data_IF_530096283550
#
_entry.id   IF_530096283550
#
_cell.length_a   1.000
_cell.length_b   1.000
_cell.length_c   1.000
_cell.angle_alpha   90.00
_cell.angle_beta   90.00
_cell.angle_gamma   90.00
#
_symmetry.space_group_name_H-M   'P 1'
#
loop_
_entity.id
_entity.type
_entity.pdbx_description
1 polymer ?
#
# COMPACT_ATOMS: atom_id res chain seq x y z
N UNK A 1 5.02 3.50 25.36
CA UNK A 1 3.69 3.01 24.96
C UNK A 1 4.39 1.42 24.06
N UNK A 2 4.17 0.62 24.93
CA UNK A 2 4.66 -0.64 23.09
C UNK A 2 3.58 -1.01 22.25
N UNK A 3 3.98 -0.61 21.23
CA UNK A 3 2.90 -0.58 20.30
C UNK A 3 3.25 -2.14 19.33
N UNK A 4 3.01 -3.08 20.19
CA UNK A 4 3.80 -4.69 19.30
C UNK A 4 2.40 -5.40 20.26
N UNK A 5 2.15 -6.63 19.06
CA UNK A 5 1.12 -7.31 19.23
C UNK A 5 1.62 -9.00 18.99
N UNK A 6 2.59 -9.74 19.40
CA UNK A 6 3.13 -11.28 19.50
C UNK A 6 2.45 -12.30 20.25
N UNK A 7 1.34 -12.21 20.96
CA UNK A 7 0.23 -13.36 21.41
C UNK A 7 -1.00 -13.22 20.29
N UNK A 8 -0.78 -13.91 19.14
CA UNK A 8 -1.67 -13.38 18.03
C UNK A 8 -2.90 -14.29 18.66
N UNK A 9 -2.39 -15.30 19.36
CA UNK A 9 -3.81 -16.69 19.62
C UNK A 9 -4.10 -16.52 21.00
N UNK A 10 -4.31 -15.68 21.79
CA UNK A 10 -5.05 -14.77 22.57
C UNK A 10 -5.71 -13.73 22.13
N UNK A 11 -7.29 -14.29 22.14
CA UNK A 11 -8.17 -13.21 22.13
C UNK A 11 -8.08 -11.98 22.97
N UNK A 12 -8.00 -12.62 23.90
CA UNK A 12 -8.24 -11.91 25.17
C UNK A 12 -7.31 -10.03 25.29
N UNK A 13 -5.80 -10.74 24.99
CA UNK A 13 -4.82 -10.09 24.18
C UNK A 13 -4.72 -9.03 23.20
N UNK A 14 -5.41 -9.93 22.09
CA UNK A 14 -5.67 -9.09 20.71
C UNK A 14 -6.50 -8.19 20.96
N UNK A 15 -7.87 -8.63 21.37
CA UNK A 15 -8.95 -7.27 22.14
C UNK A 15 -8.99 -5.88 22.84
N UNK A 16 -7.98 -6.65 23.83
CA UNK A 16 -7.05 -5.34 24.87
C UNK A 16 -6.08 -4.23 24.25
N UNK A 17 -5.51 -5.23 22.96
CA UNK A 17 -4.27 -4.55 22.21
C UNK A 17 -5.38 -3.50 21.34
N UNK A 18 -6.38 -4.42 20.42
CA UNK A 18 -6.77 -3.33 19.77
C UNK A 18 -7.95 -2.00 20.33
N UNK A 19 -8.21 -2.20 21.79
CA UNK A 19 -8.89 -1.39 22.76
C UNK A 19 -7.58 -0.49 23.01
N UNK A 20 -6.72 -0.53 22.92
CA UNK A 20 -5.72 0.21 23.11
C UNK A 20 -5.16 1.06 21.93
N UNK A 21 -5.24 0.59 20.63
CA UNK A 21 -5.08 1.17 19.40
C UNK A 21 -6.21 2.14 19.25
N UNK A 22 -7.50 1.81 19.50
CA UNK A 22 -8.77 3.03 20.00
C UNK A 22 -8.47 4.60 21.03
N UNK A 23 -7.98 4.12 22.09
CA UNK A 23 -7.61 4.78 22.70
C UNK A 23 -5.91 5.80 22.62
N UNK A 24 -5.38 5.28 21.81
CA UNK A 24 -4.29 5.90 21.19
C UNK A 24 -4.48 7.19 20.75
N UNK A 25 -5.29 7.19 19.51
CA UNK A 25 -5.72 8.04 18.99
C UNK A 25 -5.75 9.51 18.97
N UNK A 26 -5.59 10.46 18.53
CA UNK A 26 -5.73 11.82 18.73
C UNK A 26 -5.96 12.74 17.33
N UNK A 27 -6.74 12.83 17.78
CA UNK A 27 -8.17 13.54 16.75
C UNK A 27 -7.72 14.93 16.34
N UNK A 28 -7.01 15.98 16.93
CA UNK A 28 -6.60 17.47 17.17
C UNK A 28 -5.05 16.75 16.36
N UNK A 29 -4.38 16.01 16.29
CA UNK A 29 -3.45 15.64 14.83
C UNK A 29 -4.10 15.72 13.20
N UNK A 30 -5.28 15.11 12.91
CA UNK A 30 -5.45 15.46 12.04
C UNK A 30 -5.74 17.11 11.23
N UNK A 31 -6.17 18.14 12.79
CA UNK A 31 -6.46 19.63 12.64
C UNK A 31 -4.76 20.17 11.80
N UNK A 32 -3.36 20.02 12.94
CA UNK A 32 -2.49 20.18 12.57
C UNK A 32 -1.90 19.50 11.52
N UNK A 33 -2.21 18.58 11.08
CA UNK A 33 -1.99 18.06 9.22
C UNK A 33 -2.71 18.55 8.18
N UNK A 34 -4.02 19.13 8.67
CA UNK A 34 -5.05 19.83 7.72
C UNK A 34 -4.20 21.03 7.53
N UNK A 35 -3.40 21.97 8.29
CA UNK A 35 -2.89 23.56 8.27
C UNK A 35 -1.95 23.14 7.27
N UNK A 36 -1.11 21.81 7.93
CA UNK A 36 0.11 21.57 6.53
C UNK A 36 -0.42 21.44 5.06
N UNK A 37 -1.51 20.51 5.12
CA UNK A 37 -2.24 20.64 3.94
C UNK A 37 -2.46 21.64 3.06
N UNK A 38 -3.17 22.91 3.30
CA UNK A 38 -3.28 24.02 3.18
C UNK A 38 -1.94 24.72 2.85
N UNK A 39 -1.37 24.83 3.55
CA UNK A 39 -0.23 25.71 3.15
C UNK A 39 0.75 25.01 1.76
N UNK A 40 0.91 23.62 2.69
CA UNK A 40 0.95 22.76 0.96
C UNK A 40 0.45 23.18 -0.44
N UNK A 41 -0.83 23.16 -0.17
CA UNK A 41 -1.77 23.27 -1.45
C UNK A 41 -1.70 24.58 -1.97
N UNK A 42 -1.30 25.87 -1.70
CA UNK A 42 -0.80 27.17 -2.07
C UNK A 42 0.23 27.00 -3.10
N UNK A 43 1.36 25.74 -2.60
CA UNK A 43 2.50 26.12 -3.36
C UNK A 43 2.27 25.06 -4.79
N UNK A 44 1.39 24.64 -4.59
CA UNK A 44 1.54 23.31 -5.75
C UNK A 44 1.64 23.84 -7.33
N UNK A 45 2.86 23.51 -7.90
CA UNK A 45 2.99 24.00 -9.36
C UNK A 45 2.58 22.87 -10.56
N UNK A 46 2.72 21.42 -9.71
CA UNK A 46 3.12 20.55 -10.90
C UNK A 46 1.54 19.95 -11.29
N UNK A 47 1.68 19.80 -12.54
CA UNK A 47 0.60 19.64 -13.38
C UNK A 47 -0.01 17.95 -13.59
N UNK A 48 -1.00 17.40 -13.43
CA UNK A 48 -0.38 15.97 -14.17
C UNK A 48 -1.51 15.75 -15.56
N UNK A 49 -1.20 14.87 -15.83
CA UNK A 49 -2.06 14.51 -17.27
C UNK A 49 -2.68 13.39 -17.54
N UNK A 50 -4.10 13.37 -17.49
CA UNK A 50 -4.69 12.00 -17.85
C UNK A 50 -4.18 11.73 -19.47
N UNK A 51 -3.80 10.17 -19.36
CA UNK A 51 -4.03 9.56 -20.49
C UNK A 51 -4.37 8.43 -20.11
N UNK A 52 -5.19 7.99 -21.46
CA UNK A 52 -5.36 6.21 -21.49
C UNK A 52 -4.32 5.46 -22.35
N UNK A 53 -3.22 6.22 -22.07
CA UNK A 53 -2.24 5.05 -22.86
C UNK A 53 -0.60 4.81 -21.39
N UNK A 54 -0.85 3.66 -20.97
CA UNK A 54 -0.12 3.06 -19.44
C UNK A 54 1.72 3.89 -20.66
N UNK A 55 3.00 3.36 -19.58
CA UNK A 55 4.02 3.20 -19.99
C UNK A 55 4.34 1.41 -19.90
N UNK A 56 3.46 1.15 -19.09
CA UNK A 56 3.67 -0.60 -18.60
C UNK A 56 2.65 -1.70 -19.58
N UNK A 57 2.81 -2.45 -19.60
CA UNK A 57 1.78 -3.45 -20.20
C UNK A 57 1.64 -4.90 -19.17
N UNK A 58 0.25 -5.62 -19.31
CA UNK A 58 0.32 -6.42 -18.63
C UNK A 58 1.11 -7.65 -19.18
N UNK A 59 1.59 -7.95 -18.49
CA UNK A 59 2.52 -9.33 -18.51
C UNK A 59 1.90 -10.46 -18.14
N UNK A 60 0.97 -10.76 -17.05
CA UNK A 60 -0.05 -11.73 -16.86
C UNK A 60 -0.93 -11.47 -15.37
N UNK A 61 -2.17 -12.49 -15.15
CA UNK A 61 -2.57 -12.08 -14.29
C UNK A 61 -3.42 -13.21 -13.70
N UNK A 62 -3.89 -13.14 -12.41
CA UNK A 62 -4.17 -14.47 -11.43
C UNK A 62 -6.01 -14.28 -10.95
N UNK A 63 -6.59 -14.80 -11.11
CA UNK A 63 -8.17 -14.78 -10.99
C UNK A 63 -8.24 -15.88 -9.84
N UNK A 64 -9.23 -15.43 -8.92
CA UNK A 64 -9.86 -16.34 -7.80
C UNK A 64 -10.18 -18.03 -7.92
N UNK A 65 -10.14 -18.48 -8.94
CA UNK A 65 -10.44 -19.47 -9.96
C UNK A 65 -8.65 -20.87 -9.64
N UNK A 66 -7.62 -19.56 -9.83
CA UNK A 66 -6.21 -19.97 -10.08
C UNK A 66 -5.14 -20.07 -8.92
N UNK A 67 -6.01 -19.73 -7.82
CA UNK A 67 -5.19 -19.52 -6.37
C UNK A 67 -5.86 -20.75 -5.58
N UNK A 68 -4.86 -21.72 -5.45
CA UNK A 68 -5.17 -22.95 -4.36
C UNK A 68 -4.84 -22.48 -3.03
N UNK A 69 -5.78 -22.38 -2.19
CA UNK A 69 -5.23 -22.39 -0.82
C UNK A 69 -5.58 -23.24 0.13
N UNK A 70 -4.59 -23.48 1.25
CA UNK A 70 -4.97 -24.44 1.90
C UNK A 70 -4.69 -23.88 3.75
N UNK A 71 -5.24 -23.79 4.86
CA UNK A 71 -4.92 -23.41 5.87
C UNK A 71 -4.05 -24.07 6.93
N UNK A 72 -3.25 -23.51 7.73
CA UNK A 72 -2.66 -24.22 8.64
C UNK A 72 -2.43 -25.50 9.05
N UNK A 73 -3.97 -25.65 8.94
CA UNK A 73 -4.61 -27.35 9.62
C UNK A 73 -4.86 -28.18 8.28
N UNK A 74 -4.18 -27.93 6.83
CA UNK A 74 -5.23 -28.50 5.86
C UNK A 74 -6.34 -28.72 4.97
N UNK A 75 -7.14 -27.08 5.41
CA UNK A 75 -8.29 -27.20 5.00
C UNK A 75 -8.26 -26.38 3.80
N UNK A 76 -8.90 -26.99 2.69
CA UNK A 76 -8.89 -25.72 1.44
C UNK A 76 -9.96 -24.77 1.80
N UNK A 77 -9.33 -23.85 1.16
CA UNK A 77 -10.07 -22.49 1.35
C UNK A 77 -10.56 -21.69 -0.08
N UNK A 78 -11.33 -21.71 -0.84
CA UNK A 78 -11.97 -21.13 -2.02
C UNK A 78 -12.06 -19.69 -1.86
N UNK A 79 -11.15 -19.29 -2.20
CA UNK A 79 -10.90 -17.71 -2.58
C UNK A 79 -11.96 -16.71 -3.88
N UNK A 80 -12.72 -15.59 -3.67
CA UNK A 80 -13.38 -15.20 -4.51
C UNK A 80 -12.86 -13.89 -4.62
N UNK A 81 -11.84 -13.52 -4.35
CA UNK A 81 -10.93 -12.72 -4.83
C UNK A 81 -9.73 -12.66 -4.37
N UNK A 82 -8.75 -12.26 -5.35
CA UNK A 82 -7.33 -12.48 -5.03
C UNK A 82 -7.07 -11.12 -5.84
N UNK A 83 -6.42 -10.32 -5.03
CA UNK A 83 -6.36 -8.87 -5.73
C UNK A 83 -5.39 -8.16 -4.63
N UNK A 84 -4.86 -7.08 -5.17
CA UNK A 84 -4.14 -5.74 -4.21
C UNK A 84 -2.65 -6.71 -3.94
N UNK A 85 -2.13 -7.25 -5.15
CA UNK A 85 -0.39 -8.03 -4.39
C UNK A 85 0.20 -7.03 -4.25
N UNK A 86 1.41 -7.43 -2.99
CA UNK A 86 2.71 -7.19 -3.15
C UNK A 86 3.53 -8.15 -4.11
N UNK A 87 4.84 -7.90 -4.39
CA UNK A 87 5.54 -9.21 -4.90
C UNK A 87 6.78 -8.46 -4.40
N UNK A 88 7.73 -9.73 -4.49
CA UNK A 88 9.06 -9.45 -4.10
C UNK A 88 9.58 -10.73 -5.48
N UNK A 89 11.21 -10.14 -5.20
CA UNK A 89 11.61 -11.42 -6.21
C UNK A 89 13.30 -11.36 -5.47
N UNK A 90 13.54 -12.45 -5.50
CA UNK A 90 15.04 -12.60 -5.29
C UNK A 90 15.77 -13.78 -6.02
N UNK A 91 16.90 -13.49 -6.60
CA UNK A 91 16.72 -13.99 -8.32
C UNK A 91 15.68 -14.07 -9.53
N UNK A 92 15.57 -15.78 -9.33
CA UNK A 92 14.19 -15.76 -9.93
C UNK A 92 12.73 -16.58 -8.71
N UNK A 93 13.38 -16.07 -7.86
CA UNK A 93 12.55 -17.02 -6.80
C UNK A 93 11.27 -15.36 -6.80
N UNK A 94 9.77 -15.78 -6.46
CA UNK A 94 8.88 -14.66 -6.43
C UNK A 94 7.51 -15.20 -5.48
N UNK A 95 7.72 -13.74 -4.65
CA UNK A 95 6.43 -14.66 -3.49
C UNK A 95 5.74 -13.51 -4.19
N UNK A 96 4.55 -13.59 -4.24
CA UNK A 96 3.27 -13.04 -4.31
C UNK A 96 2.65 -13.01 -3.30
N UNK A 97 2.16 -11.69 -2.19
CA UNK A 97 1.30 -11.33 -1.22
C UNK A 97 0.15 -11.07 -1.41
N UNK A 98 -1.15 -11.83 -1.71
CA UNK A 98 -2.39 -11.60 -2.17
C UNK A 98 -3.48 -11.64 -1.06
N UNK A 99 -4.45 -9.93 -1.29
CA UNK A 99 -4.94 -10.31 -0.64
C UNK A 99 -6.28 -10.73 -1.11
N UNK A 100 -6.34 -12.19 -0.20
CA UNK A 100 -7.53 -12.82 -0.39
C UNK A 100 -8.86 -12.78 0.28
N UNK A 101 -10.11 -13.09 -0.76
CA UNK A 101 -11.35 -13.12 0.48
C UNK A 101 -12.03 -14.78 0.05
N UNK A 102 -12.79 -14.77 1.16
CA UNK A 102 -13.48 -16.05 0.99
C UNK A 102 -15.22 -15.83 0.44
N UNK A 103 -15.21 -14.52 0.44
CA UNK A 103 -16.63 -13.83 -0.60
C UNK A 103 -16.58 -12.51 -0.93
N UNK A 104 -17.17 -12.55 -2.26
CA UNK A 104 -17.36 -11.01 -2.53
C UNK A 104 -18.73 -10.24 -2.39
N UNK A 105 -18.80 -10.36 -1.09
CA UNK A 105 -19.62 -9.24 -0.12
C UNK A 105 -18.91 -8.27 0.73
N UNK A 106 -19.82 -7.57 1.66
CA UNK A 106 -19.90 -6.36 2.44
C UNK A 106 -19.61 -7.26 3.59
N UNK A 107 -19.97 -8.77 3.70
CA UNK A 107 -19.82 -9.33 4.68
C UNK A 107 -17.97 -10.46 5.02
N UNK A 108 -17.48 -9.83 4.00
CA UNK A 108 -16.50 -10.52 3.29
C UNK A 108 -15.16 -9.64 4.34
N UNK A 109 -14.54 -10.82 4.70
CA UNK A 109 -13.28 -10.26 5.72
C UNK A 109 -12.27 -10.96 4.73
N UNK A 110 -11.16 -9.48 4.67
CA UNK A 110 -9.92 -10.27 3.86
C UNK A 110 -8.74 -10.82 4.95
N UNK A 111 -7.87 -11.46 4.35
CA UNK A 111 -6.52 -11.85 4.76
C UNK A 111 -5.45 -11.95 3.62
N UNK A 112 -4.18 -12.11 4.37
CA UNK A 112 -3.17 -12.20 3.23
C UNK A 112 -2.69 -13.44 3.03
N UNK A 113 -2.09 -13.99 1.98
CA UNK A 113 -1.61 -15.78 1.56
C UNK A 113 -0.64 -15.28 0.56
N UNK A 114 0.81 -15.97 1.27
CA UNK A 114 2.12 -15.76 0.20
C UNK A 114 2.06 -17.29 -0.64
N UNK A 115 2.00 -16.93 -2.13
CA UNK A 115 2.58 -17.73 -2.97
C UNK A 115 3.65 -17.91 -3.15
N UNK A 116 4.53 -18.93 -3.74
CA UNK A 116 5.72 -18.76 -4.51
C UNK A 116 5.82 -19.19 -5.51
N UNK A 117 6.52 -18.73 -6.42
CA UNK A 117 6.47 -18.71 -7.90
C UNK A 117 8.16 -18.50 -8.49
N UNK A 118 8.47 -19.06 -9.55
CA UNK A 118 9.33 -18.41 -10.59
C UNK A 118 9.01 -17.25 -11.81
N UNK A 119 9.87 -16.63 -11.84
CA UNK A 119 10.04 -15.18 -12.49
C UNK A 119 9.52 -15.55 -14.02
N UNK A 120 9.12 -17.01 -14.78
CA UNK A 120 9.13 -17.44 -15.91
C UNK A 120 7.92 -17.42 -15.96
N UNK A 121 7.12 -17.91 -14.88
CA UNK A 121 6.00 -18.19 -14.66
C UNK A 121 4.81 -16.89 -14.35
N UNK A 122 5.54 -15.86 -14.37
CA UNK A 122 4.47 -14.90 -14.49
C UNK A 122 3.83 -14.39 -15.37
N UNK A 123 3.66 -15.09 -16.37
CA UNK A 123 3.12 -14.85 -17.45
C UNK A 123 1.96 -15.39 -18.46
N UNK A 124 1.27 -14.52 -18.94
CA UNK A 124 -0.29 -14.99 -18.79
C UNK A 124 -1.41 -15.22 -17.80
N UNK A 125 -2.07 -16.50 -17.90
CA UNK A 125 -2.80 -17.15 -17.13
C UNK A 125 -2.03 -17.57 -16.00
N UNK A 126 -1.85 -16.99 -14.70
CA UNK A 126 -1.29 -17.68 -13.94
C UNK A 126 -1.59 -18.46 -12.59
N UNK A 127 -1.13 -19.56 -12.53
CA UNK A 127 -1.70 -20.33 -11.16
C UNK A 127 -0.64 -20.45 -10.22
N UNK A 128 -1.58 -20.41 -9.13
CA UNK A 128 -0.72 -20.39 -7.81
C UNK A 128 -0.95 -20.78 -6.62
N UNK A 129 -0.53 -21.84 -5.79
CA UNK A 129 -0.22 -22.10 -4.37
C UNK A 129 -0.20 -21.33 -3.33
N UNK A 130 -1.14 -20.71 -2.32
CA UNK A 130 -0.86 -19.71 -1.65
C UNK A 130 -1.15 -20.37 0.05
N UNK A 131 -0.19 -20.01 0.71
CA UNK A 131 -0.42 -19.99 1.85
C UNK A 131 -0.68 -18.89 3.18
N UNK A 132 -2.41 -18.70 3.96
CA UNK A 132 -2.31 -17.68 4.46
C UNK A 132 -1.09 -17.60 5.62
N UNK A 133 -0.79 -16.12 5.40
CA UNK A 133 0.19 -16.06 6.42
C UNK A 133 -0.36 -15.02 7.24
N UNK A 134 -1.35 -13.52 6.90
CA UNK A 134 -1.99 -12.84 8.19
C UNK A 134 -3.54 -13.02 8.27
N UNK A 135 -4.06 -13.65 8.96
CA UNK A 135 -5.61 -13.49 9.48
C UNK A 135 -5.81 -12.41 9.82
N UNK A 136 -7.58 -11.94 10.04
CA UNK A 136 -8.14 -11.46 10.67
C UNK A 136 -8.35 -12.63 11.88
N UNK A 137 -7.69 -11.77 13.19
CA UNK A 137 -7.55 -12.30 14.33
C UNK A 137 -9.56 -11.93 14.82
N UNK A 138 -9.94 -10.84 14.48
CA UNK A 138 -11.41 -10.80 15.06
C UNK A 138 -12.22 -10.23 14.12
N UNK A 139 -13.78 -11.14 14.34
CA UNK A 139 -14.62 -10.56 13.08
C UNK A 139 -15.03 -9.39 12.53
N UNK A 140 -14.21 -8.50 13.44
CA UNK A 140 -14.75 -7.08 12.60
C UNK A 140 -13.53 -6.56 11.68
N UNK A 141 -12.55 -7.33 11.33
CA UNK A 141 -11.20 -6.86 10.93
C UNK A 141 -11.20 -7.67 9.38
N UNK A 142 -10.65 -6.61 8.85
CA UNK A 142 -10.10 -7.17 7.30
C UNK A 142 -8.92 -6.40 7.08
N UNK A 143 -7.95 -7.73 6.54
CA UNK A 143 -6.75 -7.13 6.64
C UNK A 143 -6.05 -7.53 4.92
N UNK A 144 -5.58 -6.02 4.68
CA UNK A 144 -5.52 -5.57 2.99
C UNK A 144 -4.45 -5.20 2.49
N UNK A 145 -4.26 -5.17 1.19
CA UNK A 145 -3.05 -4.39 0.72
C UNK A 145 -1.37 -5.08 1.13
N UNK A 146 -1.17 -5.80 1.39
CA UNK A 146 0.37 -5.57 1.38
C UNK A 146 1.29 -5.20 0.53
N UNK A 147 2.58 -4.24 1.00
CA UNK A 147 3.28 -3.97 0.61
C UNK A 147 5.06 -4.47 1.34
N UNK A 148 6.08 -4.18 0.49
CA UNK A 148 7.02 -5.08 0.90
C UNK A 148 8.15 -3.91 0.96
N UNK A 149 8.83 -3.88 2.47
CA UNK A 149 9.98 -2.75 2.80
C UNK A 149 11.07 -2.82 1.57
N UNK A 150 11.23 -1.49 0.73
CA UNK A 150 12.48 -1.98 0.05
C UNK A 150 13.95 -1.85 0.24
N UNK A 151 13.94 -2.04 1.72
CA UNK A 151 15.26 -2.15 1.92
C UNK A 151 15.58 -3.65 2.67
N UNK A 152 14.24 -3.78 3.65
CA UNK A 152 14.17 -4.96 4.40
C UNK A 152 12.78 -6.17 3.73
N UNK A 153 13.38 -6.86 2.71
CA UNK A 153 12.31 -7.60 2.11
C UNK A 153 11.54 -8.68 2.96
N UNK A 154 12.26 -9.09 4.26
CA UNK A 154 11.57 -10.07 5.27
C UNK A 154 10.18 -9.45 6.00
N UNK A 155 10.23 -8.08 5.54
CA UNK A 155 9.21 -6.76 6.26
C UNK A 155 8.32 -6.55 5.58
N UNK A 156 6.99 -6.83 5.77
CA UNK A 156 5.22 -6.81 5.01
C UNK A 156 4.71 -5.93 5.71
N UNK A 157 4.57 -4.81 5.07
CA UNK A 157 3.28 -3.67 5.65
C UNK A 157 2.38 -4.05 5.48
N UNK A 158 0.93 -4.09 5.97
CA UNK A 158 -0.20 -4.13 5.56
C UNK A 158 -0.96 -3.35 6.32
N UNK A 159 -2.16 -3.25 6.22
CA UNK A 159 -3.59 -2.13 6.27
C UNK A 159 -4.41 -3.71 7.34
N UNK A 160 -4.84 -2.81 8.25
CA UNK A 160 -6.07 -3.36 9.14
C UNK A 160 -7.44 -2.57 9.76
N UNK A 161 -8.24 -3.26 8.80
CA UNK A 161 -9.21 -2.20 9.19
C UNK A 161 -10.66 -2.20 10.40
N UNK A 162 -10.71 -2.04 10.97
CA UNK A 162 -10.95 -2.49 12.46
C UNK A 162 -12.94 -1.68 12.56
N UNK A 163 -13.69 -2.46 11.88
CA UNK A 163 -15.26 -2.43 11.88
C UNK A 163 -15.55 -2.41 13.26
N UNK A 164 -15.05 -2.54 14.68
CA UNK A 164 -15.65 -2.44 15.86
C UNK A 164 -16.90 -1.92 16.25
N UNK A 165 -16.87 -0.87 16.21
CA UNK A 165 -18.19 0.34 16.37
C UNK A 165 -18.54 1.24 15.23
N UNK A 166 -19.56 1.76 15.54
CA UNK A 166 -20.40 3.33 14.69
C UNK A 166 -18.95 3.91 14.12
N UNK A 167 -17.60 3.89 14.86
CA UNK A 167 -16.38 4.81 14.39
C UNK A 167 -15.52 3.22 13.89
N UNK A 168 -15.35 3.23 12.84
CA UNK A 168 -14.26 2.42 12.23
C UNK A 168 -12.97 2.98 12.49
N UNK A 169 -11.74 2.10 12.40
CA UNK A 169 -10.46 2.60 12.04
C UNK A 169 -9.82 1.91 11.48
N UNK A 170 -8.75 2.76 10.51
CA UNK A 170 -7.99 1.88 9.75
C UNK A 170 -6.15 1.80 9.68
N UNK A 171 -5.83 1.41 10.38
CA UNK A 171 -4.55 1.39 10.87
C UNK A 171 -3.00 0.70 9.57
N UNK A 172 -2.13 0.96 9.59
CA UNK A 172 -1.03 0.13 8.96
C UNK A 172 -0.48 -0.45 10.23
N UNK A 173 0.13 -1.33 9.77
CA UNK A 173 1.11 -2.50 10.68
C UNK A 173 2.14 -3.12 9.50
N UNK A 174 3.51 -3.08 10.93
CA UNK A 174 4.04 -4.09 9.81
C UNK A 174 4.38 -5.34 10.59
N UNK A 175 4.91 -6.68 9.92
CA UNK A 175 5.05 -7.66 9.93
C UNK A 175 6.35 -8.68 9.38
N UNK A 176 7.00 -8.88 10.49
CA UNK A 176 8.50 -9.42 9.71
C UNK A 176 7.95 -11.13 9.53
N UNK A 177 8.10 -11.40 8.03
CA UNK A 177 7.82 -12.71 7.38
C UNK A 177 8.77 -13.52 7.65
N UNK A 178 9.02 -14.90 8.05
CA UNK A 178 10.00 -16.00 7.95
C UNK A 178 9.63 -17.10 7.54
N UNK A 179 9.55 -18.06 6.98
CA UNK A 179 9.17 -19.48 6.60
C UNK A 179 7.94 -19.29 6.49
N UNK A 180 7.00 -18.35 6.09
CA UNK A 180 5.33 -17.94 5.46
C UNK A 180 4.69 -18.06 7.09
N UNK A 181 5.44 -17.80 7.97
CA UNK A 181 4.80 -16.81 9.81
C UNK A 181 5.15 -15.80 9.62
N UNK A 182 4.30 -14.98 10.25
CA UNK A 182 4.10 -13.48 10.87
C UNK A 182 4.43 -14.08 12.29
N UNK A 183 5.14 -13.30 13.23
CA UNK A 183 5.19 -13.92 14.78
C UNK A 183 5.03 -12.81 15.22
N UNK A 184 4.67 -11.09 15.06
CA UNK A 184 4.29 -10.19 15.86
C UNK A 184 3.51 -9.46 14.60
N UNK A 185 2.62 -8.54 15.21
CA UNK A 185 2.07 -7.28 14.62
C UNK A 185 2.49 -6.15 15.09
N UNK A 186 3.19 -5.21 14.51
CA UNK A 186 3.59 -3.83 15.35
C UNK A 186 2.78 -2.65 14.13
N UNK A 187 2.28 -1.52 15.17
CA UNK A 187 1.08 -0.45 14.81
C UNK A 187 2.24 0.34 13.70
N UNK A 188 1.93 0.88 12.90
CA UNK A 188 2.76 2.47 12.43
C UNK A 188 2.48 3.23 13.44
N UNK A 189 3.09 3.53 14.28
CA UNK A 189 3.01 4.87 15.33
C UNK A 189 3.60 5.89 15.16
N UNK A 190 3.20 7.27 15.60
CA UNK A 190 3.82 8.59 15.43
C UNK A 190 4.42 9.31 16.93
N UNK A 191 5.07 9.72 17.11
CA UNK A 191 5.70 10.70 18.01
C UNK A 191 5.75 11.98 17.86
N UNK A 192 5.52 12.69 18.94
CA UNK A 192 5.47 14.53 18.97
C UNK A 192 5.90 14.79 20.36
N UNK A 193 6.81 15.72 20.51
CA UNK A 193 7.21 16.62 21.83
C UNK A 193 5.48 16.59 22.58
N UNK A 194 4.68 17.00 21.69
CA UNK A 194 3.63 17.47 23.12
C UNK A 194 2.61 16.32 23.44
N UNK A 195 2.59 15.35 22.75
CA UNK A 195 1.61 13.91 22.93
C UNK A 195 2.43 12.67 23.30
N UNK A 196 3.58 12.57 23.16
CA UNK A 196 4.22 11.06 23.66
C UNK A 196 4.20 10.66 21.80
N UNK A 197 3.63 9.13 22.23
CA UNK A 197 3.82 8.35 21.36
C UNK A 197 1.79 8.04 21.04
N UNK A 198 1.52 8.37 19.82
CA UNK A 198 0.01 8.12 19.85
C UNK A 198 -0.41 7.67 18.26
N UNK A 199 -1.32 7.32 17.87
CA UNK A 199 -2.07 7.05 16.19
C UNK A 199 -3.06 8.58 15.91
N UNK A 200 -2.84 8.22 14.61
CA UNK A 200 -4.02 9.15 13.77
C UNK A 200 -4.89 8.72 13.74
N UNK A 201 -5.97 8.72 13.38
CA UNK A 201 -7.40 8.14 13.39
C UNK A 201 -7.48 7.22 11.75
N UNK A 202 -6.69 7.87 10.81
CA UNK A 202 -6.88 6.90 9.67
C UNK A 202 -5.58 6.73 8.98
N UNK A 203 -5.02 6.04 8.29
CA UNK A 203 -3.54 6.40 7.77
C UNK A 203 -3.70 4.82 6.77
N UNK A 204 -4.25 4.52 5.76
CA UNK A 204 -4.06 3.40 5.19
C UNK A 204 -2.95 4.16 3.85
N UNK A 205 -2.30 3.39 3.02
CA UNK A 205 -1.52 3.63 1.84
C UNK A 205 -0.49 4.35 2.70
N UNK A 206 0.23 3.90 4.32
CA UNK A 206 1.44 3.93 4.47
C UNK A 206 2.65 3.11 4.58
N UNK A 207 3.82 3.32 4.14
CA UNK A 207 4.63 2.07 3.89
C UNK A 207 6.08 3.07 3.57
N UNK A 208 7.19 2.38 3.68
CA UNK A 208 8.59 3.13 3.95
C UNK A 208 8.85 3.56 3.06
N UNK A 209 9.39 4.86 2.26
CA UNK A 209 10.22 5.25 1.55
C UNK A 209 11.74 4.14 1.15
N UNK A 210 12.45 4.23 2.75
CA UNK A 210 13.35 3.71 3.07
C UNK A 210 13.55 3.59 4.29
N UNK A 211 14.91 3.02 4.93
CA UNK A 211 15.22 2.88 6.73
C UNK A 211 14.78 3.85 7.45
N UNK A 212 14.81 5.75 6.74
CA UNK A 212 14.89 6.95 7.37
C UNK A 212 13.59 7.46 7.20
N UNK A 213 12.97 6.87 6.17
CA UNK A 213 12.02 8.31 6.06
C UNK A 213 10.21 6.89 5.50
N UNK A 214 9.34 7.81 5.77
CA UNK A 214 7.97 6.54 5.55
C UNK A 214 7.08 7.37 4.45
N UNK A 215 6.75 7.41 4.14
CA UNK A 215 5.54 7.68 3.03
C UNK A 215 4.39 7.62 4.25
N UNK A 216 3.30 8.73 4.41
CA UNK A 216 2.16 8.80 5.11
C UNK A 216 0.96 9.17 4.53
N UNK A 217 -0.31 8.30 4.24
CA UNK A 217 -1.41 8.89 3.70
C UNK A 217 -2.67 9.18 4.77
N UNK A 218 -2.45 10.43 5.76
CA UNK A 218 -3.56 10.22 6.21
C UNK A 218 -4.81 10.74 5.92
N UNK A 219 -6.39 10.37 6.60
CA UNK A 219 -7.19 10.26 5.98
C UNK A 219 -8.02 11.30 6.94
N UNK A 220 -8.50 12.49 6.18
CA UNK A 220 -8.89 13.81 7.07
C UNK A 220 -10.62 13.13 7.06
N UNK A 221 -11.23 12.21 8.42
CA UNK A 221 -12.74 11.79 8.20
C UNK A 221 -13.62 12.68 8.07
N UNK A 222 -13.91 13.72 8.86
CA UNK A 222 -14.03 14.73 8.89
C UNK A 222 -14.61 15.25 7.38
N UNK A 223 -13.47 15.18 6.49
CA UNK A 223 -13.32 16.03 5.46
C UNK A 223 -13.49 15.47 4.01
N UNK A 224 -13.72 13.66 4.34
CA UNK A 224 -13.62 13.11 3.79
C UNK A 224 -12.49 12.86 2.15
N UNK A 225 -11.16 12.53 2.43
CA UNK A 225 -10.22 12.98 1.45
C UNK A 225 -9.17 12.73 2.62
N UNK A 226 -8.01 12.29 1.97
CA UNK A 226 -6.46 11.95 2.02
C UNK A 226 -5.57 12.69 1.35
N UNK A 227 -4.35 12.63 2.06
CA UNK A 227 -3.28 13.28 1.43
C UNK A 227 -1.53 12.70 1.45
N UNK A 228 -0.66 12.64 0.76
CA UNK A 228 0.38 12.18 0.89
C UNK A 228 1.46 12.93 1.68
N UNK A 229 1.75 12.48 2.76
CA UNK A 229 2.93 13.16 3.51
C UNK A 229 3.95 12.14 3.24
N UNK A 230 5.28 12.93 3.88
CA UNK A 230 6.48 12.27 4.37
C UNK A 230 6.97 13.28 5.54
N UNK A 231 7.42 11.63 6.07
CA UNK A 231 8.33 11.90 7.90
C UNK A 231 9.30 11.15 8.14
N UNK A 232 10.07 11.42 8.84
CA UNK A 232 11.71 10.75 9.59
C UNK A 232 11.03 9.89 10.38
N UNK A 233 11.08 8.15 9.96
CA UNK A 233 10.84 7.88 10.78
C UNK A 233 12.03 6.73 11.42
N UNK A 234 11.44 5.83 13.06
CA UNK A 234 12.83 5.05 13.55
C UNK A 234 12.04 3.65 13.79
N UNK A 235 12.08 2.77 12.81
CA UNK A 235 11.30 1.81 12.92
C UNK A 235 9.93 1.71 12.31
N UNK A 236 9.28 1.18 13.21
CA UNK A 236 7.49 1.24 12.74
C UNK A 236 6.83 2.68 13.65
N UNK A 237 7.52 3.81 14.29
CA UNK A 237 7.24 5.11 14.95
C UNK A 237 8.19 6.10 13.50
N UNK A 238 6.65 7.48 13.31
CA UNK A 238 6.96 8.42 12.71
C UNK A 238 7.36 9.75 13.83
N UNK A 239 8.31 10.33 12.98
CA UNK A 239 8.31 12.17 13.84
C UNK A 239 6.99 12.34 13.21
N UNK A 240 6.45 12.85 14.49
CA UNK A 240 4.91 13.32 13.29
C UNK A 240 5.42 15.45 13.23
N UNK A 241 5.65 15.76 14.15
CA UNK A 241 6.37 17.07 14.07
C UNK A 241 7.54 17.48 12.55
N UNK A 242 7.96 16.64 12.22
CA UNK A 242 8.72 17.04 11.55
C UNK A 242 8.23 16.33 10.50
N UNK A 243 6.63 15.99 10.25
CA UNK A 243 6.17 15.13 8.90
C UNK A 243 5.72 16.39 8.02
N UNK A 244 5.71 16.04 6.58
CA UNK A 244 5.25 17.42 5.60
C UNK A 244 4.53 16.98 5.05
N UNK A 245 3.75 17.95 4.19
CA UNK A 245 2.99 17.94 3.27
C UNK A 245 3.34 17.78 1.86
N UNK A 246 3.71 16.99 0.75
CA UNK A 246 4.47 17.03 -0.28
C UNK A 246 3.10 17.83 -1.29
N UNK A 247 3.79 19.28 -1.78
CA UNK A 247 2.70 20.12 -2.65
C UNK A 247 2.47 19.19 -3.74
N UNK A 248 3.66 18.48 -4.68
CA UNK A 248 3.28 18.07 -5.74
C UNK A 248 2.85 16.74 -6.18
N UNK A 249 2.83 15.57 -5.04
CA UNK A 249 1.78 14.89 -4.72
C UNK A 249 0.48 15.28 -4.45
N UNK A 250 -0.51 16.56 -4.27
CA UNK A 250 -1.67 16.69 -3.86
C UNK A 250 -2.38 16.91 -4.92
N UNK A 251 -3.63 16.21 -4.92
CA UNK A 251 -4.45 16.62 -5.62
C UNK A 251 -4.80 17.64 -6.52
N UNK A 252 -5.05 18.19 -7.75
CA UNK A 252 -5.17 18.46 -8.37
C UNK A 252 -6.21 19.43 -8.84
N UNK A 253 -7.14 20.17 -9.82
CA UNK A 253 -8.07 20.45 -9.93
C UNK A 253 -9.31 19.53 -10.08
N UNK A 254 -9.12 18.62 -10.80
CA UNK A 254 -9.38 17.49 -11.26
C UNK A 254 -9.44 16.27 -10.48
N UNK A 255 -8.81 15.97 -9.58
CA UNK A 255 -8.54 14.76 -8.76
C UNK A 255 -9.02 15.25 -7.12
N UNK A 256 -9.67 14.06 -6.60
CA UNK A 256 -10.53 13.89 -5.56
C UNK A 256 -9.20 13.78 -4.34
N UNK A 257 -8.62 12.57 -4.78
CA UNK A 257 -7.58 12.16 -3.34
C UNK A 257 -6.34 11.83 -4.42
N UNK A 258 -5.39 11.46 -3.32
CA UNK A 258 -4.17 10.80 -3.93
C UNK A 258 -3.69 9.90 -2.69
N UNK A 259 -2.67 8.69 -2.98
CA UNK A 259 -2.73 7.78 -2.34
C UNK A 259 -1.11 7.14 -2.54
N UNK A 260 0.26 7.12 -1.41
CA UNK A 260 0.91 6.06 -2.05
C UNK A 260 0.80 4.39 -2.70
N UNK A 261 1.12 3.89 -3.20
CA UNK A 261 1.13 2.47 -3.36
C UNK A 261 2.38 1.46 -3.30
N UNK A 262 3.66 1.70 -3.47
CA UNK A 262 4.61 0.82 -2.99
C UNK A 262 6.00 1.34 -3.50
N UNK A 263 7.08 1.20 -2.79
CA UNK A 263 8.41 1.45 -3.22
C UNK A 263 9.45 0.86 -3.65
N UNK A 264 10.33 1.17 -3.97
CA UNK A 264 11.55 0.42 -4.79
C UNK A 264 12.37 1.07 -4.90
N UNK A 265 13.88 0.58 -4.33
CA UNK A 265 15.37 1.25 -3.72
C UNK A 265 15.86 0.40 -4.97
N UNK A 266 16.31 2.11 -5.92
CA UNK A 266 16.53 1.67 -7.40
C UNK A 266 18.65 1.79 -7.35
N UNK A 267 19.09 3.27 -6.47
CA UNK A 267 20.25 2.72 -6.23
C UNK A 267 20.53 3.47 -4.69
N UNK A 268 22.39 3.22 -4.05
CA UNK A 268 22.05 3.89 -2.83
C UNK A 268 21.64 5.31 -2.11
N UNK A 269 21.31 6.09 -3.24
CA UNK A 269 20.85 7.11 -3.18
C UNK A 269 18.91 7.59 -3.65
N UNK A 270 18.69 7.01 -4.54
CA UNK A 270 16.98 6.78 -5.20
C UNK A 270 16.06 5.87 -4.62
N UNK A 271 14.69 6.41 -5.00
CA UNK A 271 13.85 4.81 -4.85
C UNK A 271 12.74 5.94 -5.30
N UNK A 272 12.19 4.47 -6.11
CA UNK A 272 10.86 5.16 -7.01
C UNK A 272 9.61 4.71 -5.91
N UNK A 273 8.86 5.62 -6.04
CA UNK A 273 7.32 5.55 -5.41
C UNK A 273 6.42 5.61 -6.57
N UNK A 274 5.59 4.26 -6.70
CA UNK A 274 4.65 4.48 -7.06
C UNK A 274 3.31 4.87 -6.07
N UNK A 275 2.47 5.51 -6.79
CA UNK A 275 0.98 6.27 -5.86
C UNK A 275 0.16 6.62 -7.10
N UNK A 276 -1.07 6.72 -6.31
CA UNK A 276 -2.32 6.60 -7.17
C UNK A 276 -3.07 8.22 -7.36
N UNK A 277 -3.50 8.59 -8.42
CA UNK A 277 -4.45 10.14 -8.26
C UNK A 277 -6.25 8.91 -8.50
N UNK A 278 -6.40 9.69 -8.19
CA UNK A 278 -8.05 9.25 -8.13
C UNK A 278 -9.18 10.64 -8.62
N UNK A 279 -9.47 10.36 -9.75
CA UNK A 279 -10.39 11.57 -10.39
C UNK A 279 -11.55 11.82 -9.41
N UNK A 280 -12.43 12.81 -9.79
CA UNK A 280 -13.51 13.08 -9.52
C UNK A 280 -14.59 12.13 -10.16
N UNK A 281 -14.47 11.34 -11.16
CA UNK A 281 -15.26 10.12 -11.19
C UNK A 281 -15.08 8.78 -10.68
N UNK A 282 -13.69 9.08 -9.60
CA UNK A 282 -13.58 7.62 -9.00
C UNK A 282 -12.73 6.75 -9.85
N UNK A 283 -11.90 7.61 -10.82
CA UNK A 283 -11.40 6.25 -12.05
C UNK A 283 -9.50 6.43 -11.01
N UNK A 284 -9.09 5.30 -11.45
CA UNK A 284 -7.69 5.41 -10.58
C UNK A 284 -6.55 5.56 -11.68
N UNK A 285 -5.55 5.88 -11.47
CA UNK A 285 -4.57 6.34 -12.67
C UNK A 285 -2.95 5.99 -11.46
N UNK A 286 -1.85 5.40 -11.99
CA UNK A 286 -1.20 5.02 -11.53
C UNK A 286 0.19 6.02 -12.08
N UNK A 287 1.13 6.93 -11.15
CA UNK A 287 2.06 7.80 -10.99
C UNK A 287 3.25 7.62 -10.52
N UNK A 288 4.50 7.68 -10.75
CA UNK A 288 5.78 7.60 -10.15
C UNK A 288 6.48 9.14 -9.76
N UNK A 289 6.93 8.83 -8.92
CA UNK A 289 8.17 10.08 -8.05
C UNK A 289 9.47 9.45 -7.90
N UNK A 290 9.98 10.29 -7.99
CA UNK A 290 11.51 9.73 -7.18
C UNK A 290 11.68 10.58 -6.38
N UNK A 291 12.64 10.04 -5.30
CA UNK A 291 12.82 10.37 -4.08
C UNK A 291 14.34 10.05 -4.02
N UNK A 292 14.85 10.95 -2.87
CA UNK A 292 16.49 10.90 -2.42
C UNK A 292 15.94 10.00 -1.52
N UNK A 293 17.60 9.47 -0.61
CA UNK A 293 17.50 8.69 0.63
C UNK A 293 17.58 9.83 2.00
N UNK A 294 17.44 11.50 1.69
CA UNK A 294 16.68 12.11 2.86
C UNK A 294 15.08 12.48 2.61
N UNK A 295 14.42 11.30 1.98
CA UNK A 295 12.84 11.25 1.88
C UNK A 295 12.51 13.05 1.00
N UNK A 296 13.25 13.13 0.48
CA UNK A 296 13.21 14.92 -0.58
C UNK A 296 12.64 13.72 -1.74
N UNK A 297 11.97 14.43 -2.52
CA UNK A 297 11.16 14.48 -3.56
C UNK A 297 11.33 15.04 -4.91
N UNK A 298 12.67 14.35 -5.73
CA UNK A 298 13.08 14.40 -6.63
C UNK A 298 12.51 14.76 -8.30
N UNK A 299 11.68 14.34 -8.43
CA UNK A 299 11.06 14.17 -9.67
C UNK A 299 9.34 13.74 -9.70
N UNK A 300 8.54 13.97 -10.28
CA UNK A 300 7.44 12.75 -10.57
C UNK A 300 7.08 12.92 -12.24
N UNK A 301 6.23 12.13 -12.86
CA UNK A 301 5.88 11.80 -14.27
C UNK A 301 4.83 12.93 -14.19
N UNK A 302 4.86 13.59 -15.40
CA UNK A 302 3.29 14.69 -15.51
C UNK A 302 2.18 13.12 -16.13
N UNK A 303 2.39 12.00 -16.62
CA UNK A 303 2.02 11.17 -17.24
C UNK A 303 1.65 10.03 -16.58
N UNK A 304 0.57 9.20 -16.36
CA UNK A 304 0.41 7.86 -15.60
C UNK A 304 1.33 6.66 -16.77
N UNK A 305 2.49 5.84 -15.40
CA UNK A 305 2.81 4.93 -15.69
C UNK A 305 1.39 3.80 -16.21
N UNK A 306 0.48 3.49 -14.80
CA UNK A 306 -0.56 2.63 -15.52
C UNK A 306 -1.70 3.57 -15.61
N UNK A 307 -2.39 3.52 -16.82
CA UNK A 307 -4.24 3.99 -16.57
C UNK A 307 -4.83 3.16 -17.11
N UNK A 308 -6.45 2.89 -17.01
CA UNK A 308 -7.10 2.11 -16.42
C UNK A 308 -7.43 1.76 -17.86
N UNK A 309 -7.57 0.34 -18.30
CA UNK A 309 -7.91 0.41 -19.86
C UNK A 309 -10.08 -0.12 -19.67
N UNK A 310 -10.48 0.11 -20.78
CA UNK A 310 -11.73 -0.58 -20.92
C UNK A 310 -11.64 -2.15 -21.40
N UNK A 311 -12.52 -2.73 -21.02
CA UNK A 311 -12.31 -4.20 -21.50
C UNK A 311 -11.31 -5.26 -20.93
N UNK A 312 -10.31 -4.74 -20.39
CA UNK A 312 -9.18 -5.52 -19.39
C UNK A 312 -10.09 -6.70 -18.53
N UNK A 313 -10.72 -5.90 -18.06
CA UNK A 313 -11.50 -6.40 -16.72
C UNK A 313 -12.82 -5.91 -16.52
N UNK A 314 -14.03 -6.64 -15.78
CA UNK A 314 -14.87 -5.77 -15.55
C UNK A 314 -15.61 -6.78 -13.74
N UNK A 315 -14.95 -6.01 -12.29
CA UNK A 315 -15.26 -6.41 -11.48
C UNK A 315 -16.16 -4.85 -10.74
N UNK A 316 -16.48 -5.76 -9.43
CA UNK A 316 -17.33 -4.39 -8.27
C UNK A 316 -16.45 -3.10 -8.77
N UNK A 317 -15.25 -2.43 -8.93
CA UNK A 317 -14.83 -1.48 -9.27
C UNK A 317 -14.62 -0.60 -10.64
N UNK A 318 -14.99 -0.93 -10.73
CA UNK A 318 -14.71 -0.58 -12.77
C UNK A 318 -13.76 0.53 -12.69
N UNK A 319 -12.61 0.84 -13.54
CA UNK A 319 -11.31 1.33 -14.04
C UNK A 319 -10.61 1.52 -12.48
N UNK A 320 -10.77 0.68 -11.57
CA UNK A 320 -10.08 0.60 -10.35
C UNK A 320 -8.31 -0.45 -10.72
N UNK A 321 -7.39 0.53 -10.77
CA UNK A 321 -6.42 -0.38 -10.74
C UNK A 321 -5.56 0.30 -9.42
N UNK A 322 -5.35 -0.63 -8.71
CA UNK A 322 -4.48 -0.51 -7.38
C UNK A 322 -3.30 -0.96 -7.54
N UNK A 323 -2.41 -0.49 -7.07
CA UNK A 323 -1.24 -0.75 -7.03
C UNK A 323 -0.02 -1.44 -5.54
N UNK A 324 -0.14 -2.32 -5.52
CA UNK A 324 0.53 -2.71 -4.40
C UNK A 324 1.97 -3.46 -3.86
N UNK A 325 2.55 -3.47 -5.06
CA UNK A 325 3.85 -4.36 -5.39
C UNK A 325 4.75 -3.98 -6.38
N UNK A 326 6.20 -3.67 -5.99
CA UNK A 326 7.29 -2.97 -7.48
C UNK A 326 8.52 -4.03 -7.13
N UNK A 327 8.83 -4.29 -8.36
CA UNK A 327 10.05 -5.25 -7.95
C UNK A 327 10.73 -5.00 -9.56
N UNK A 328 12.26 -4.65 -9.34
CA UNK A 328 13.14 -4.82 -10.15
C UNK A 328 13.62 -6.00 -10.66
N UNK A 329 13.62 -6.69 -12.30
CA UNK A 329 13.98 -7.73 -12.29
C UNK A 329 14.60 -7.80 -14.08
N UNK A 330 16.07 -7.55 -13.17
CA UNK A 330 17.10 -6.95 -14.94
C UNK A 330 17.15 -5.47 -14.85
N UNK A 331 16.83 -4.97 -15.92
CA UNK A 331 16.46 -3.93 -16.22
C UNK A 331 14.60 -3.33 -15.96
N UNK A 332 13.58 -4.49 -15.98
CA UNK A 332 12.76 -4.43 -15.98
C UNK A 332 11.98 -4.18 -14.74
N UNK A 333 11.07 -3.22 -14.47
CA UNK A 333 9.79 -2.96 -13.58
C UNK A 333 8.76 -3.85 -13.79
N UNK A 334 8.20 -4.55 -13.06
CA UNK A 334 7.34 -5.31 -12.53
C UNK A 334 6.66 -4.81 -11.25
N UNK A 335 5.64 -4.72 -11.76
CA UNK A 335 4.40 -3.83 -10.88
C UNK A 335 3.03 -5.11 -10.21
N UNK A 336 2.95 -5.33 -9.37
CA UNK A 336 1.71 -6.28 -9.19
C UNK A 336 0.60 -5.14 -8.81
N UNK A 337 -0.72 -5.61 -9.16
CA UNK A 337 -1.50 -4.58 -8.76
C UNK A 337 -3.25 -5.26 -8.48
N UNK A 338 -3.89 -5.50 -8.19
CA UNK A 338 -5.02 -5.29 -8.18
C UNK A 338 -6.23 -4.75 -9.34
N UNK A 339 -6.67 -4.99 -10.03
CA UNK A 339 -7.65 -4.84 -10.43
C UNK A 339 -9.29 -5.10 -10.28
N UNK A 340 -10.32 -3.66 -10.18
CA UNK A 340 -11.54 -3.69 -10.10
C UNK A 340 -11.68 -4.24 -8.19
N UNK A 341 -10.56 -4.79 -7.61
CA UNK A 341 -10.97 -4.94 -6.28
C UNK A 341 -10.83 -6.36 -5.96
N UNK A 342 -10.76 -7.45 -7.21
CA UNK A 342 -10.82 -8.72 -7.53
C UNK A 342 -10.02 -9.65 -7.95
N UNK A 343 -9.58 -9.25 -9.15
CA UNK A 343 -8.16 -10.00 -9.68
C UNK A 343 -6.95 -9.54 -9.08
N UNK A 344 -5.99 -9.99 -9.80
CA UNK A 344 -4.38 -9.42 -9.71
C UNK A 344 -3.74 -9.78 -10.89
N UNK A 345 -3.27 -8.46 -11.59
CA UNK A 345 -2.38 -8.05 -12.73
C UNK A 345 -1.08 -7.95 -11.96
N UNK A 346 -0.05 -8.51 -13.43
CA UNK A 346 1.49 -8.15 -13.03
C UNK A 346 1.87 -7.69 -14.49
N UNK A 347 2.30 -6.59 -14.26
CA UNK A 347 2.46 -5.38 -15.54
C UNK A 347 3.98 -5.45 -15.29
N UNK A 348 4.84 -5.23 -16.88
CA UNK A 348 5.87 -4.86 -17.05
C UNK A 348 6.11 -4.02 -17.98
N UNK A 349 7.66 -3.22 -17.93
CA UNK A 349 7.70 -2.14 -17.99
C UNK A 349 9.14 -2.00 -18.44
N UNK A 350 9.88 -0.78 -19.55
CA UNK A 350 11.57 -0.67 -19.04
C UNK A 350 11.52 0.55 -17.70
N UNK A 351 12.11 0.12 -17.18
CA UNK A 351 12.53 1.53 -16.12
C UNK A 351 12.99 2.39 -16.82
N UNK A 352 13.76 2.56 -17.56
CA UNK A 352 14.36 3.66 -18.63
C UNK A 352 13.26 4.30 -19.35
N UNK A 353 12.13 4.07 -19.73
CA UNK A 353 11.57 4.68 -19.92
C UNK A 353 10.34 5.33 -19.01
N UNK A 354 10.20 4.75 -17.90
CA UNK A 354 9.46 5.86 -17.15
C UNK A 354 10.28 6.55 -16.34
N UNK A 355 11.61 6.69 -16.42
CA UNK A 355 12.47 7.70 -15.79
C UNK A 355 12.52 9.23 -16.53
N UNK A 356 12.18 8.49 -18.49
CA UNK A 356 12.53 9.65 -19.00
C UNK A 356 11.26 10.74 -19.09
N UNK A 357 10.34 9.80 -18.20
CA UNK A 357 8.81 10.77 -18.47
C UNK A 357 8.83 11.21 -17.25
N UNK A 358 9.78 11.49 -16.41
CA UNK A 358 9.96 12.46 -15.20
C UNK A 358 10.26 13.55 -15.13
N UNK A 359 9.32 14.73 -14.43
CA UNK A 359 9.98 16.13 -14.44
C UNK A 359 10.61 16.79 -12.93
N UNK A 360 11.84 16.37 -13.31
CA UNK A 360 12.57 17.12 -11.99
C UNK A 360 12.09 18.67 -11.56
N UNK A 361 11.68 18.64 -9.99
CA UNK A 361 11.42 19.46 -9.16
C UNK A 361 12.86 20.77 -8.95
N UNK A 362 13.10 21.74 -9.19
CA UNK A 362 14.28 22.41 -9.07
C UNK A 362 14.35 22.27 -7.82
N UNK A 363 15.73 21.83 -6.93
CA UNK A 363 15.86 22.04 -5.50
C UNK A 363 16.36 23.25 -4.68
#
# INVERSE_FOLDING_TARGET
>A
MNFVLDELEDIQKVENYFDRLFSSVIVEADEILYEKYLKARSKSGFTRRKSGKSLVRIRGYIIPSDVAVVSTTGIPMVPRIASNPAIQIHDDNVHIYLRLASIGSVFSRTFIAVAESKIENLRGRIKVEAHPILYGIMPYECVEDPRVDPEDPGVLYHVRALYRTRKSRVFTFQSHVKNREVDKLEVISFYSKEWGVFLLQDYRDTFPINRDYMMIRPFFKDRNFGVMAVGPRDGAKVNFDEMDVIPELLPSKDEYKTGGNASLKLSASEYLVLYHVVDNHGVYYTYAALFDNSGELLASTETPVIAPKVGVYSGGRPSTVFVCGLALYDDKLLISAGRDDEITLIYEGELEEIMEKMKFFEG
#
